data_IF_038133153302
#
_entry.id   IF_038133153302
#
_cell.length_a   1.000
_cell.length_b   1.000
_cell.length_c   1.000
_cell.angle_alpha   90.00
_cell.angle_beta   90.00
_cell.angle_gamma   90.00
#
_symmetry.space_group_name_H-M   'P 1'
#
loop_
_entity.id
_entity.type
_entity.pdbx_description
1 polymer ?
#
# COMPACT_ATOMS: atom_id res chain seq x y z
N UNK A 1 14.55 7.91 -52.30
CA UNK A 1 15.34 6.38 -52.07
C UNK A 1 14.29 5.08 -51.29
N UNK A 2 13.40 4.77 -52.30
CA UNK A 2 12.33 4.06 -51.80
C UNK A 2 13.12 2.85 -51.06
N UNK A 3 12.51 2.34 -49.82
CA UNK A 3 12.65 1.34 -48.72
C UNK A 3 12.79 0.19 -49.47
N UNK A 4 13.45 -0.73 -49.80
CA UNK A 4 13.50 -2.19 -50.64
C UNK A 4 12.72 -3.40 -49.16
N UNK A 5 11.38 -3.09 -49.23
CA UNK A 5 10.70 -4.39 -48.76
C UNK A 5 11.05 -5.91 -48.34
N UNK A 6 12.04 -6.22 -47.72
CA UNK A 6 12.52 -7.13 -47.14
C UNK A 6 11.50 -7.82 -46.70
N UNK A 7 11.83 -9.36 -47.46
CA UNK A 7 10.30 -10.22 -46.79
C UNK A 7 10.74 -10.53 -45.55
N UNK A 8 10.25 -11.11 -44.57
CA UNK A 8 10.89 -12.51 -43.20
C UNK A 8 10.51 -13.48 -43.68
N UNK A 9 11.70 -14.00 -42.90
CA UNK A 9 11.81 -15.38 -43.41
C UNK A 9 11.06 -16.21 -42.97
N UNK A 10 9.98 -16.15 -42.31
CA UNK A 10 8.51 -16.41 -41.79
C UNK A 10 7.68 -16.72 -42.84
N UNK A 11 8.26 -15.64 -43.70
CA UNK A 11 7.23 -16.03 -44.93
C UNK A 11 7.36 -16.64 -46.52
N UNK A 12 8.84 -17.49 -46.03
CA UNK A 12 9.24 -18.36 -46.71
C UNK A 12 9.53 -19.80 -45.79
N UNK A 13 9.78 -20.22 -44.47
CA UNK A 13 9.84 -21.31 -43.79
C UNK A 13 9.06 -21.51 -42.80
N UNK A 14 8.26 -22.27 -42.86
CA UNK A 14 7.04 -23.00 -41.89
C UNK A 14 7.87 -23.61 -40.81
N UNK A 15 9.17 -23.78 -40.86
CA UNK A 15 9.79 -24.18 -39.58
C UNK A 15 9.83 -23.53 -38.16
N UNK A 16 8.98 -22.79 -37.76
CA UNK A 16 8.77 -22.13 -36.64
C UNK A 16 9.58 -21.59 -36.08
N UNK A 17 11.28 -22.15 -36.03
CA UNK A 17 12.18 -21.81 -35.08
C UNK A 17 13.10 -20.75 -35.47
N UNK A 18 12.31 -19.54 -36.83
CA UNK A 18 13.11 -18.38 -36.92
C UNK A 18 12.33 -17.44 -35.60
N UNK A 19 13.69 -16.56 -35.01
CA UNK A 19 12.97 -15.26 -33.96
C UNK A 19 12.45 -14.33 -35.39
N UNK A 20 11.42 -13.96 -35.63
CA UNK A 20 11.30 -12.89 -36.40
C UNK A 20 11.10 -11.58 -35.50
N UNK A 21 11.73 -10.58 -35.82
CA UNK A 21 11.60 -9.12 -35.35
C UNK A 21 10.19 -8.66 -35.04
N UNK A 22 9.28 -8.95 -36.19
CA UNK A 22 7.76 -8.59 -36.55
C UNK A 22 7.08 -9.21 -35.10
N UNK A 23 7.39 -10.57 -34.34
CA UNK A 23 6.70 -11.24 -34.14
C UNK A 23 7.61 -10.49 -32.21
N UNK A 24 6.12 -9.92 -31.75
CA UNK A 24 6.65 -9.76 -30.31
C UNK A 24 6.99 -10.11 -29.24
N UNK A 25 8.75 -10.97 -29.17
CA UNK A 25 8.98 -12.25 -28.61
C UNK A 25 9.41 -12.03 -26.84
N UNK A 26 8.41 -10.65 -26.52
CA UNK A 26 9.17 -10.37 -24.84
C UNK A 26 7.50 -10.93 -24.53
N UNK A 27 8.44 -11.94 -23.02
CA UNK A 27 7.59 -12.75 -22.32
C UNK A 27 6.95 -11.17 -21.49
N UNK A 28 7.37 -9.83 -21.00
CA UNK A 28 7.07 -9.49 -20.17
C UNK A 28 6.30 -8.25 -21.43
N UNK A 29 4.67 -8.23 -21.37
CA UNK A 29 3.90 -6.88 -22.06
C UNK A 29 4.75 -5.53 -21.25
N UNK A 30 4.82 -4.36 -22.44
CA UNK A 30 4.85 -3.15 -21.58
C UNK A 30 3.52 -2.42 -20.95
N UNK A 31 3.17 -3.52 -20.26
CA UNK A 31 2.10 -3.00 -19.18
C UNK A 31 2.79 -1.49 -18.34
N UNK A 32 3.10 -0.29 -18.50
CA UNK A 32 2.70 0.39 -17.89
C UNK A 32 2.56 0.77 -16.17
N UNK A 33 2.26 -0.48 -15.91
CA UNK A 33 1.29 -0.94 -14.95
C UNK A 33 2.28 -1.55 -13.89
N UNK A 34 2.98 -1.32 -12.86
CA UNK A 34 3.97 -1.66 -11.85
C UNK A 34 3.26 -2.95 -11.65
N UNK A 35 3.83 -4.21 -11.14
CA UNK A 35 3.47 -5.17 -10.61
C UNK A 35 2.83 -4.65 -8.83
N UNK A 36 1.87 -4.74 -8.56
CA UNK A 36 1.59 -4.43 -7.53
C UNK A 36 1.10 -5.26 -6.18
N UNK A 37 1.83 -6.98 -6.69
CA UNK A 37 1.92 -7.53 -5.79
C UNK A 37 3.64 -8.10 -5.69
N UNK A 38 4.03 -7.60 -4.36
CA UNK A 38 5.22 -8.03 -4.19
C UNK A 38 5.57 -8.47 -2.81
N UNK A 39 6.39 -8.87 -2.41
CA UNK A 39 7.02 -9.38 -0.77
C UNK A 39 7.05 -7.98 -0.06
N UNK A 40 7.43 -7.18 -0.65
CA UNK A 40 7.43 -5.68 0.45
C UNK A 40 5.73 -5.27 0.46
N UNK A 41 4.85 -5.65 -0.34
CA UNK A 41 3.56 -5.28 -0.20
C UNK A 41 2.60 -6.15 0.75
N UNK A 42 2.90 -7.10 0.50
CA UNK A 42 2.83 -8.58 1.17
C UNK A 42 2.88 -8.78 2.58
N UNK A 43 4.34 -8.38 3.08
CA UNK A 43 4.75 -8.61 4.55
C UNK A 43 4.35 -7.00 5.05
N UNK A 44 4.23 -5.89 4.32
CA UNK A 44 4.00 -4.72 4.90
C UNK A 44 2.54 -3.68 4.43
N UNK A 45 1.73 -4.69 4.66
CA UNK A 45 -0.14 -3.57 4.49
C UNK A 45 0.05 -2.50 5.37
N UNK A 46 -0.59 -1.99 4.53
CA UNK A 46 -1.31 -0.54 4.99
C UNK A 46 -2.21 -0.67 6.33
N UNK A 47 -1.82 -0.51 8.12
CA UNK A 47 -2.06 -0.06 9.16
C UNK A 47 -3.11 0.36 8.99
N UNK A 48 -4.42 0.75 9.31
CA UNK A 48 -5.42 1.58 9.64
C UNK A 48 -5.17 2.38 10.68
N UNK A 49 -4.25 1.48 12.04
CA UNK A 49 -4.54 1.83 13.45
C UNK A 49 -3.18 3.20 13.83
N UNK A 50 -3.82 4.15 12.93
CA UNK A 50 -2.31 5.01 13.09
C UNK A 50 -2.90 5.99 14.18
N UNK A 51 -4.53 5.81 14.63
CA UNK A 51 -5.03 6.71 15.75
C UNK A 51 -4.49 6.08 17.31
N UNK A 52 -4.34 7.84 17.99
CA UNK A 52 -3.59 7.51 18.97
C UNK A 52 -4.82 6.50 19.79
N UNK A 53 -3.74 5.97 21.39
CA UNK A 53 -4.44 5.13 22.33
C UNK A 53 -5.64 6.06 22.92
N UNK A 54 -6.54 5.53 23.54
CA UNK A 54 -7.16 6.90 24.53
C UNK A 54 -6.59 6.49 25.38
N UNK A 55 -6.53 7.80 26.13
CA UNK A 55 -5.95 8.00 27.43
C UNK A 55 -6.50 6.86 28.44
N UNK A 56 -6.40 6.46 29.48
CA UNK A 56 -6.15 6.30 30.67
C UNK A 56 -6.29 6.58 31.67
N UNK A 57 -6.35 8.27 31.34
CA UNK A 57 -6.48 9.14 32.52
C UNK A 57 -7.84 9.20 33.24
N UNK A 58 -8.16 9.13 34.13
CA UNK A 58 -9.45 9.23 34.79
C UNK A 58 -10.54 10.21 34.31
N UNK A 59 -11.65 9.91 34.03
CA UNK A 59 -12.02 11.41 33.57
C UNK A 59 -12.48 12.05 34.73
N UNK A 60 -11.81 13.37 34.71
CA UNK A 60 -12.29 14.43 35.44
C UNK A 60 -13.69 14.77 36.02
N UNK A 61 -14.03 14.01 36.85
CA UNK A 61 -15.65 13.95 37.04
C UNK A 61 -15.16 14.81 38.31
N UNK A 62 -16.01 16.33 38.58
CA UNK A 62 -16.17 16.57 39.57
C UNK A 62 -16.54 16.10 40.61
N UNK A 63 -16.08 15.39 41.79
CA UNK A 63 -16.66 14.85 42.82
C UNK A 63 -16.59 15.97 43.75
N UNK A 64 -17.92 16.87 44.24
CA UNK A 64 -18.40 17.25 44.68
C UNK A 64 -18.32 16.57 46.58
N UNK A 65 -17.57 17.42 46.82
CA UNK A 65 -17.54 16.97 48.63
C UNK A 65 -19.25 17.20 49.37
N UNK A 66 -20.10 16.20 49.35
CA UNK A 66 -21.28 16.03 49.71
C UNK A 66 -21.15 16.58 51.35
N UNK A 67 -20.20 16.01 52.18
CA UNK A 67 -20.28 16.13 53.33
C UNK A 67 -20.11 17.88 53.62
N UNK A 68 -21.03 18.44 54.41
CA UNK A 68 -20.42 20.00 55.11
C UNK A 68 -19.43 19.99 55.80
N UNK A 69 -18.07 21.09 55.74
CA UNK A 69 -17.06 20.81 56.89
C UNK A 69 -17.36 21.22 58.07
N UNK A 70 -17.46 20.11 59.14
CA UNK A 70 -17.46 20.34 60.38
C UNK A 70 -17.04 21.71 60.94
N UNK A 71 -17.39 22.83 61.41
CA UNK A 71 -16.91 23.67 62.14
C UNK A 71 -16.20 23.87 63.44
N UNK A 72 -15.49 22.67 63.92
CA UNK A 72 -15.25 22.28 65.14
C UNK A 72 -14.02 23.75 65.31
N UNK A 73 -13.81 24.30 65.84
CA UNK A 73 -13.02 25.35 66.29
C UNK A 73 -12.14 25.00 68.05
N UNK A 74 -10.89 25.31 67.99
CA UNK A 74 -10.55 25.03 69.24
C UNK A 74 -10.19 25.96 70.35
N UNK A 75 -10.59 27.25 69.51
CA UNK A 75 -10.65 28.30 70.77
C UNK A 75 -11.48 28.02 71.98
N UNK A 76 -10.63 27.68 72.96
CA UNK A 76 -10.92 27.97 74.31
C UNK A 76 -11.75 29.26 74.89
#
# INVERSE_FOLDING_TARGET
>A
MTPVKRKCICELCSCGRHHCPHLPTKIYDKTEKPCLLSEYTENYPLYHSYLPRESFKPKLEYQKGCTPMEGLTTSS
#
